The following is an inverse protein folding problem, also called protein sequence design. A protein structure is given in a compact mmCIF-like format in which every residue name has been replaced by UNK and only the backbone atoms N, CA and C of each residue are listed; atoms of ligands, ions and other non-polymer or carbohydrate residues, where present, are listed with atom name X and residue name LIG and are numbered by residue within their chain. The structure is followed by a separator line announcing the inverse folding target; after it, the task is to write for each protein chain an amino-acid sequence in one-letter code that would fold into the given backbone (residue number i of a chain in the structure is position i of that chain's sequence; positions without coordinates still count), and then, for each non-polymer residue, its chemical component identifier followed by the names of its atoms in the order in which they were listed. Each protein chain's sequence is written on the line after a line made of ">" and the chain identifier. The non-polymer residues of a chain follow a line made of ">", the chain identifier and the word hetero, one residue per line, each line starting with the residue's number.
data_IF_581795243455
#
_entry.id   IF_581795243455
#
_cell.length_a   1.000
_cell.length_b   1.000
_cell.length_c   1.000
_cell.angle_alpha   90.00
_cell.angle_beta   90.00
_cell.angle_gamma   90.00
#
_symmetry.space_group_name_H-M   'P 1'
#
loop_
_entity.id
_entity.type
_entity.pdbx_description
1 polymer ?
#
# COMPACT_ATOMS: atom_id res chain seq x y z
N UNK A 1 5.90 -1.96 -21.16
CA UNK A 1 5.40 -3.00 -21.39
C UNK A 1 6.02 -3.78 -20.01
N UNK A 2 7.17 -4.03 -20.33
CA UNK A 2 7.87 -4.60 -18.85
C UNK A 2 7.02 -3.59 -17.50
N UNK A 3 6.94 -2.44 -17.53
CA UNK A 3 5.87 -1.83 -16.11
C UNK A 3 4.61 -2.69 -16.14
N UNK A 4 3.88 -3.40 -16.91
CA UNK A 4 2.70 -3.59 -16.91
C UNK A 4 2.96 -4.95 -15.95
N UNK A 5 4.23 -5.89 -16.75
CA UNK A 5 4.26 -7.25 -15.80
C UNK A 5 4.64 -6.91 -14.53
N UNK A 6 5.10 -5.93 -14.13
CA UNK A 6 5.75 -5.83 -13.05
C UNK A 6 4.62 -4.95 -11.78
N UNK A 7 3.44 -4.21 -12.76
CA UNK A 7 2.40 -3.98 -11.64
C UNK A 7 1.63 -5.05 -11.39
N UNK A 8 1.46 -6.26 -12.31
CA UNK A 8 0.47 -7.25 -11.80
C UNK A 8 1.71 -8.35 -11.12
N UNK A 9 2.65 -8.27 -11.01
CA UNK A 9 3.72 -8.85 -9.90
C UNK A 9 3.57 -7.80 -8.62
N UNK A 10 3.26 -6.74 -8.47
CA UNK A 10 3.26 -5.86 -6.97
C UNK A 10 1.65 -6.56 -6.79
N UNK A 11 1.03 -6.29 -7.62
CA UNK A 11 -0.58 -6.87 -7.08
C UNK A 11 -0.50 -8.84 -6.72
N UNK A 12 0.02 -9.48 -7.37
CA UNK A 12 0.15 -10.93 -7.14
C UNK A 12 0.83 -10.74 -5.69
N UNK A 13 1.99 -10.17 -5.08
CA UNK A 13 2.31 -10.42 -4.30
C UNK A 13 1.68 -10.12 -2.83
N UNK A 14 1.21 -8.91 -3.39
CA UNK A 14 0.12 -8.30 -2.02
C UNK A 14 -1.14 -9.54 -2.06
N UNK A 15 -1.50 -10.10 -2.57
CA UNK A 15 -2.09 -11.48 -1.90
C UNK A 15 -2.00 -12.42 -1.12
N UNK A 16 -0.74 -12.40 -0.79
CA UNK A 16 -0.18 -12.96 0.85
C UNK A 16 -0.92 -12.20 2.09
N UNK A 17 -1.30 -11.13 1.55
CA UNK A 17 -1.92 -11.05 3.25
C UNK A 17 -3.46 -10.92 3.09
N UNK A 18 -4.67 -11.63 2.11
CA UNK A 18 -5.51 -12.24 2.38
C UNK A 18 -5.88 -13.61 1.51
N UNK A 19 -4.74 -14.43 1.23
CA UNK A 19 -5.15 -15.64 0.91
C UNK A 19 -4.17 -16.56 1.01
N UNK A 20 -2.51 -16.59 1.65
CA UNK A 20 -1.29 -17.68 1.07
C UNK A 20 -1.30 -17.10 2.64
N UNK A 21 -2.03 -17.72 3.86
CA UNK A 21 -1.43 -18.23 5.33
C UNK A 21 -1.17 -16.89 5.83
N UNK A 22 -0.64 -15.90 5.49
CA UNK A 22 -0.54 -14.96 5.75
C UNK A 22 1.58 -15.18 5.89
N UNK A 23 2.27 -15.71 4.31
CA UNK A 23 3.31 -15.66 4.75
C UNK A 23 4.40 -15.04 4.93
N UNK A 24 3.92 -13.42 5.12
CA UNK A 24 4.76 -12.49 5.22
C UNK A 24 5.36 -12.16 4.35
N UNK A 25 5.80 -12.66 3.24
CA UNK A 25 6.14 -12.23 1.92
C UNK A 25 5.53 -10.32 1.31
N UNK A 26 4.58 -10.26 1.68
CA UNK A 26 3.75 -9.29 1.77
C UNK A 26 4.73 -8.00 2.58
N UNK A 27 4.98 -8.20 3.29
CA UNK A 27 6.08 -7.12 4.01
C UNK A 27 6.30 -6.32 3.12
N UNK A 28 6.38 -5.00 3.20
CA UNK A 28 7.34 -3.86 2.83
C UNK A 28 8.76 -4.06 2.31
N UNK A 29 9.39 -4.67 3.55
CA UNK A 29 10.68 -5.27 3.62
C UNK A 29 11.13 -6.16 2.28
N UNK A 30 10.61 -7.15 2.09
CA UNK A 30 10.76 -8.26 1.16
C UNK A 30 10.10 -7.92 -0.34
N UNK A 31 8.97 -7.47 -0.70
CA UNK A 31 8.26 -6.60 -1.52
C UNK A 31 8.77 -5.42 -2.46
N UNK A 32 9.32 -4.46 -1.35
CA UNK A 32 10.33 -3.35 -1.98
C UNK A 32 11.77 -3.58 -2.47
N UNK A 33 12.50 -4.88 -1.78
CA UNK A 33 13.85 -5.60 -2.49
C UNK A 33 13.60 -6.09 -3.17
N UNK A 34 12.49 -6.60 -3.66
CA UNK A 34 12.17 -7.81 -4.93
C UNK A 34 11.91 -7.21 -6.06
N UNK A 35 11.06 -5.60 -5.89
CA UNK A 35 10.20 -5.26 -6.59
C UNK A 35 11.86 -4.06 -7.11
N UNK A 36 12.50 -3.53 -6.61
CA UNK A 36 13.93 -3.03 -6.51
C UNK A 36 15.02 -3.91 -7.91
N UNK A 37 14.55 -5.00 -7.90
CA UNK A 37 15.67 -5.63 -8.28
C UNK A 37 15.37 -6.09 -9.47
N UNK A 38 13.90 -6.16 -9.74
CA UNK A 38 13.15 -6.37 -10.94
C UNK A 38 13.30 -4.85 -12.26
N UNK A 39 13.80 -3.09 -11.42
CA UNK A 39 13.73 -2.37 -11.93
C UNK A 39 15.53 -2.33 -12.30
N UNK A 40 16.46 -2.84 -11.54
CA UNK A 40 17.57 -2.53 -11.72
C UNK A 40 18.37 -1.43 -10.58
N UNK A 41 17.28 -1.42 -9.98
CA UNK A 41 17.35 -0.26 -8.60
C UNK A 41 17.22 -1.00 -7.08
N UNK A 42 18.03 -1.78 -6.60
CA UNK A 42 18.14 -2.27 -5.66
C UNK A 42 18.08 -1.85 -3.88
N UNK A 43 19.30 -0.67 -4.32
CA UNK A 43 19.12 0.77 -3.44
C UNK A 43 18.11 1.30 -3.30
N UNK A 44 17.11 1.86 -4.01
CA UNK A 44 15.86 2.53 -3.76
C UNK A 44 14.90 1.49 -2.96
N UNK A 45 14.52 0.06 -3.76
CA UNK A 45 14.26 -0.96 -3.09
C UNK A 45 14.31 -0.66 -1.45
N UNK A 46 15.78 -1.10 -0.93
CA UNK A 46 16.05 -1.19 0.30
C UNK A 46 16.14 -0.11 1.47
N UNK A 47 15.92 1.55 0.43
CA UNK A 47 15.88 2.60 1.64
C UNK A 47 14.34 2.38 1.81
N UNK A 48 13.48 2.38 0.37
CA UNK A 48 11.78 2.43 0.28
C UNK A 48 11.25 1.18 1.53
N UNK A 49 11.86 0.44 1.06
CA UNK A 49 11.15 -1.27 2.20
C UNK A 49 11.64 -1.23 3.36
N UNK A 50 12.65 -0.58 3.89
CA UNK A 50 13.50 -0.24 5.26
C UNK A 50 12.89 0.68 6.29
N UNK A 51 12.27 2.17 5.45
CA UNK A 51 11.10 3.08 6.35
C UNK A 51 9.91 2.27 6.17
N UNK A 52 9.27 1.55 4.98
CA UNK A 52 7.99 1.00 5.14
C UNK A 52 7.81 -0.01 6.15
N UNK A 53 8.31 -1.01 6.28
CA UNK A 53 8.72 -1.87 7.48
C UNK A 53 8.74 -0.88 8.85
N UNK A 54 9.12 -0.49 8.73
CA UNK A 54 9.07 0.84 10.27
C UNK A 54 8.20 1.04 10.42
N UNK A 55 7.21 1.45 9.40
CA UNK A 55 5.76 2.27 10.12
C UNK A 55 4.92 1.05 9.56
N UNK A 56 5.16 -0.23 8.66
CA UNK A 56 4.36 -1.42 9.10
C UNK A 56 4.29 -1.94 10.52
N UNK A 57 5.36 -2.01 11.01
CA UNK A 57 5.31 -2.72 12.69
C UNK A 57 4.52 -2.39 13.39
N UNK A 58 4.15 -0.85 13.38
CA UNK A 58 3.23 -0.25 14.37
C UNK A 58 1.72 -0.82 14.02
N UNK A 59 1.36 -1.29 12.84
CA UNK A 59 -0.10 -1.85 12.42
C UNK A 59 0.11 -3.39 12.56
N UNK A 60 -0.33 -4.03 13.18
CA UNK A 60 -1.16 -4.81 13.52
C UNK A 60 -2.46 -5.27 13.40
N UNK A 61 -3.01 -6.17 11.92
CA UNK A 61 -4.22 -6.72 11.81
C UNK A 61 -5.11 -7.33 12.46
N UNK A 62 -4.92 -6.81 14.15
CA UNK A 62 -6.27 -7.49 14.88
C UNK A 62 -7.46 -6.61 14.49
N UNK A 63 -8.81 -7.76 15.33
CA UNK A 63 -9.90 -7.37 14.96
C UNK A 63 -10.79 -6.70 13.74
N UNK A 64 -10.10 -7.19 12.57
CA UNK A 64 -10.88 -7.04 10.99
C UNK A 64 -10.43 -5.20 11.32
N UNK A 65 -9.65 -4.59 11.80
CA UNK A 65 -9.12 -3.21 11.43
C UNK A 65 -8.72 -2.75 10.40
N UNK A 66 -8.81 -2.00 9.64
CA UNK A 66 -8.26 -1.28 8.35
C UNK A 66 -6.60 -0.89 8.79
N UNK A 67 -5.92 -1.29 7.95
CA UNK A 67 -4.04 -0.65 8.33
C UNK A 67 -4.12 -0.69 6.97
N UNK A 68 -3.06 0.73 7.01
CA UNK A 68 -3.06 1.26 5.42
C UNK A 68 -1.79 0.46 4.74
N UNK A 69 -2.07 0.31 3.37
CA UNK A 69 -1.37 -0.68 2.91
C UNK A 69 -0.16 -0.41 1.94
N UNK A 70 1.11 -0.55 3.01
CA UNK A 70 2.12 0.49 2.86
C UNK A 70 3.09 -0.67 1.50
N UNK A 71 2.41 -2.11 1.35
CA UNK A 71 3.00 -2.84 0.59
C UNK A 71 2.57 -2.29 -0.89
N UNK A 72 1.68 -2.06 -1.30
CA UNK A 72 1.32 -1.45 -2.95
C UNK A 72 1.73 -0.18 -2.89
N UNK A 73 1.61 0.89 -1.91
CA UNK A 73 2.16 2.20 -2.09
C UNK A 73 3.61 2.24 -2.51
N UNK A 74 4.36 1.29 -1.32
CA UNK A 74 6.13 1.57 -1.72
C UNK A 74 6.63 0.87 -2.79
N UNK A 75 5.85 -0.26 -3.08
CA UNK A 75 6.20 -0.60 -4.10
C UNK A 75 5.85 -0.26 -5.92
N UNK A 76 4.87 0.52 -5.51
CA UNK A 76 4.29 1.43 -6.43
C UNK A 76 5.42 2.66 -6.73
N UNK A 77 5.92 3.69 -6.21
CA UNK A 77 6.92 4.64 -5.69
C UNK A 77 7.99 3.92 -6.26
N UNK A 78 8.27 2.31 -5.51
CA UNK A 78 9.68 1.96 -6.28
C UNK A 78 9.68 1.88 -8.22
N UNK A 79 8.92 1.41 -8.31
CA UNK A 79 8.69 1.51 -9.97
C UNK A 79 8.41 2.61 -10.65
N UNK A 80 7.70 4.04 -10.07
CA UNK A 80 7.81 5.06 -10.48
C UNK A 80 8.84 5.77 -10.85
N UNK A 81 10.09 5.37 -9.51
CA UNK A 81 10.88 6.51 -9.75
C UNK A 81 12.49 5.45 -9.80
N UNK A 82 11.98 4.03 -10.42
CA UNK A 82 13.48 3.56 -10.54
C UNK A 82 14.37 4.10 -11.54
N UNK A 83 14.01 4.99 -12.50
CA UNK A 83 15.01 5.67 -13.35
C UNK A 83 15.69 6.65 -12.48
N UNK A 84 15.21 7.24 -11.49
CA UNK A 84 16.01 8.30 -10.72
C UNK A 84 17.02 7.87 -9.98
N UNK A 85 17.79 9.00 -9.48
CA UNK A 85 18.93 8.39 -8.81
C UNK A 85 18.72 9.01 -7.53
N UNK A 86 17.88 8.63 -6.86
CA UNK A 86 17.58 9.27 -5.51
C UNK A 86 18.03 8.74 -4.33
N UNK A 87 18.33 9.84 -3.70
CA UNK A 87 19.00 9.57 -2.22
C UNK A 87 18.67 8.97 -1.08
N UNK A 88 19.02 8.61 0.04
CA UNK A 88 18.23 8.23 1.07
C UNK A 88 17.71 9.47 1.69
N UNK A 89 18.06 10.82 1.86
CA UNK A 89 16.89 12.13 1.98
C UNK A 89 16.26 12.84 1.63
N UNK A 90 16.30 12.25 -0.07
CA UNK A 90 14.84 12.61 -0.96
C UNK A 90 14.24 11.29 -0.76
N UNK A 91 14.26 9.96 -0.41
CA UNK A 91 13.11 8.85 0.03
C UNK A 91 12.35 9.53 1.37
N UNK A 92 13.29 10.47 2.30
CA UNK A 92 13.02 10.76 3.09
C UNK A 92 11.35 11.55 3.16
N UNK A 93 11.90 12.51 2.15
CA UNK A 93 10.63 13.87 1.61
C UNK A 93 9.93 13.25 0.56
N UNK A 94 9.67 12.21 -0.22
CA UNK A 94 9.09 11.58 -0.65
C UNK A 94 7.75 10.35 0.06
N UNK A 95 8.60 10.05 1.30
CA UNK A 95 7.65 9.24 2.26
C UNK A 95 6.82 9.38 2.31
N UNK A 96 6.03 11.18 2.99
CA UNK A 96 4.93 11.63 3.34
C UNK A 96 3.27 10.93 2.26
N UNK A 97 4.34 11.34 0.91
CA UNK A 97 3.22 10.68 -0.09
C UNK A 97 3.14 8.91 0.32
N UNK A 98 4.03 8.51 0.01
CA UNK A 98 3.81 6.75 -0.08
C UNK A 98 2.79 6.62 0.93
N UNK A 99 2.74 7.45 2.44
CA UNK A 99 1.82 7.01 3.36
C UNK A 99 0.16 7.55 3.02
N UNK A 100 0.18 8.57 2.23
CA UNK A 100 -1.46 8.82 2.00
C UNK A 100 -1.57 7.94 0.53
N UNK A 101 -0.99 7.36 -0.22
CA UNK A 101 -1.21 6.49 -0.76
C UNK A 101 -1.74 5.50 -0.36
N UNK A 102 -0.73 4.90 0.74
CA UNK A 102 -1.09 3.59 1.58
C UNK A 102 -2.63 3.71 2.20
N UNK A 103 -2.83 5.28 2.69
CA UNK A 103 -4.52 5.34 3.17
C UNK A 103 -5.35 5.07 2.01
N UNK A 104 -5.15 5.11 0.79
CA UNK A 104 -6.03 5.33 -0.59
C UNK A 104 -6.15 3.88 -0.91
N UNK A 105 -4.80 2.99 -0.82
CA UNK A 105 -5.28 1.50 -1.06
C UNK A 105 -6.20 0.72 -0.07
N UNK A 106 -5.85 1.11 1.45
CA UNK A 106 -6.48 0.64 2.41
C UNK A 106 -7.98 1.29 2.19
N UNK A 107 -8.08 2.40 1.47
CA UNK A 107 -9.91 2.35 1.28
C UNK A 107 -10.49 1.77 0.12
N UNK A 108 -9.45 1.08 -0.90
CA UNK A 108 -9.72 0.20 -1.92
C UNK A 108 -10.03 -0.91 -1.25
N UNK A 109 -8.40 -1.80 -0.30
CA UNK A 109 -9.42 -3.10 -0.05
C UNK A 109 -10.91 -2.78 0.60
N UNK A 110 -10.81 -2.02 1.72
CA UNK A 110 -12.22 -2.06 2.49
C UNK A 110 -13.65 -1.94 1.73
N UNK A 111 -13.15 -1.05 0.44
CA UNK A 111 -14.70 -1.02 -0.36
C UNK A 111 -14.60 -2.39 -1.07
N UNK A 112 -14.20 -3.82 -1.42
CA UNK A 112 -13.42 -4.49 -1.94
C UNK A 112 -14.28 -5.46 -0.80
N UNK A 113 -13.39 -5.60 0.22
CA UNK A 113 -14.45 -6.37 1.28
C UNK A 113 -15.96 -6.38 1.57
N UNK A 114 -16.30 -5.03 1.32
CA UNK A 114 -17.73 -4.98 1.68
C UNK A 114 -18.24 -5.13 0.07
N UNK A 115 -17.75 -5.22 -0.98
CA UNK A 115 -18.94 -5.78 -2.22
C UNK A 115 -18.83 -7.10 -1.97
N UNK A 116 -17.62 -7.58 -1.82
CA UNK A 116 -17.41 -8.99 -1.49
C UNK A 116 -18.66 -9.35 -0.26
N UNK A 117 -18.73 -9.12 0.73
CA UNK A 117 -19.34 -9.03 1.63
C UNK A 117 -20.81 -9.11 1.46
N UNK A 118 -21.53 -8.33 0.59
CA UNK A 118 -22.53 -7.91 0.14
C UNK A 118 -23.00 -8.97 -0.82
N UNK A 119 -22.29 -9.30 -1.31
CA UNK A 119 -22.47 -10.16 -2.85
C UNK A 119 -23.13 -12.05 -1.76
N UNK A 120 -21.65 -12.55 -0.95
CA UNK A 120 -22.12 -13.71 -0.67
C UNK A 120 -22.91 -13.61 0.57
N UNK A 121 -23.65 -12.24 0.63
CA UNK A 121 -24.87 -12.46 1.55
C UNK A 121 -26.18 -12.85 1.13
N UNK A 122 -26.17 -12.19 -0.23
CA UNK A 122 -27.22 -13.04 -1.26
C UNK A 122 -27.47 -14.40 -1.93
N UNK A 123 -26.42 -15.34 -1.50
CA UNK A 123 -26.22 -16.37 -1.92
C UNK A 123 -26.82 -17.20 -0.78
N UNK A 124 -27.26 -18.51 -0.97
CA UNK A 124 -28.15 -19.22 0.28
C UNK A 124 -27.24 -19.87 0.40
N UNK A 125 -26.74 -20.22 1.70
CA UNK A 125 -25.56 -21.16 2.84
C UNK A 125 -25.57 -22.01 1.87
N UNK A 126 -26.44 -22.86 1.28
CA UNK A 126 -26.83 -24.76 0.91
C UNK A 126 -26.22 -24.39 -0.36
N UNK A 127 -25.86 -23.56 -1.24
CA UNK A 127 -25.03 -23.36 -2.61
C UNK A 127 -23.71 -22.47 -2.54
N UNK A 128 -22.96 -22.31 -1.44
CA UNK A 128 -22.08 -22.16 -0.82
C UNK A 128 -20.66 -23.02 -1.20
N UNK A 129 -20.41 -23.13 -2.06
CA UNK A 129 -19.00 -24.26 -2.49
C UNK A 129 -17.59 -23.14 -1.58
N UNK A 130 -16.72 -23.68 -0.82
CA UNK A 130 -15.73 -22.49 -0.56
C UNK A 130 -14.60 -22.35 -1.82
N UNK A 131 -14.22 -23.92 -2.91
CA UNK A 131 -13.78 -23.02 -3.60
C UNK A 131 -14.16 -21.88 -5.04
N UNK A 132 -15.48 -21.86 -4.54
CA UNK A 132 -15.96 -20.73 -5.75
C UNK A 132 -16.04 -19.56 -4.26
N UNK A 133 -15.86 -19.33 -3.40
CA UNK A 133 -15.89 -18.39 -2.76
C UNK A 133 -14.40 -17.86 -2.78
N UNK A 134 -13.09 -18.42 -2.84
CA UNK A 134 -11.75 -18.31 -2.86
C UNK A 134 -11.89 -17.81 -4.07
N UNK A 135 -12.47 -18.22 -5.62
CA UNK A 135 -12.01 -18.02 -6.39
C UNK A 135 -12.50 -16.35 -7.05
N UNK A 136 -13.94 -16.38 -6.48
CA UNK A 136 -14.93 -15.23 -6.57
C UNK A 136 -13.87 -13.93 -5.54
N UNK A 137 -13.57 -14.06 -4.78
CA UNK A 137 -12.69 -12.69 -4.07
C UNK A 137 -11.65 -12.72 -4.57
N UNK A 138 -10.55 -13.94 -4.97
CA UNK A 138 -9.31 -13.59 -5.32
C UNK A 138 -9.60 -12.76 -6.90
N UNK A 139 -10.19 -12.83 -7.52
CA UNK A 139 -10.93 -12.36 -9.45
C UNK A 139 -11.47 -10.85 -8.72
N UNK A 140 -12.15 -10.70 -7.90
CA UNK A 140 -12.51 -8.89 -7.15
C UNK A 140 -11.47 -8.38 -6.92
N UNK A 141 -10.69 -8.67 -6.34
CA UNK A 141 -9.48 -8.27 -5.10
C UNK A 141 -8.41 -8.11 -6.33
N UNK A 142 -7.96 -9.06 -7.21
CA UNK A 142 -7.09 -8.94 -8.76
C UNK A 142 -7.62 -7.52 -9.41
N UNK A 143 -8.91 -7.73 -10.40
CA UNK A 143 -9.79 -6.83 -10.64
C UNK A 143 -9.26 -5.17 -10.14
N UNK A 144 -9.72 -5.18 -8.88
CA UNK A 144 -9.87 -3.84 -8.27
C UNK A 144 -8.23 -3.48 -7.88
N UNK A 145 -7.48 -4.19 -7.44
CA UNK A 145 -6.71 -3.94 -7.45
C UNK A 145 -5.20 -3.67 -8.36
N UNK A 146 -5.48 -4.10 -9.38
CA UNK A 146 -4.93 -3.65 -10.84
C UNK A 146 -5.14 -2.19 -11.21
N UNK A 147 -6.87 -2.56 -11.31
CA UNK A 147 -7.08 -1.04 -11.75
C UNK A 147 -6.80 -0.08 -10.79
N UNK A 148 -7.00 0.02 -9.81
CA UNK A 148 -6.26 1.13 -8.78
C UNK A 148 -4.63 1.60 -8.94
N UNK A 149 -3.92 -0.03 -8.80
CA UNK A 149 -2.24 0.38 -9.11
C UNK A 149 -2.26 0.59 -10.60
N UNK A 150 -2.58 0.44 -11.64
CA UNK A 150 -2.28 1.19 -12.85
C UNK A 150 -2.59 2.52 -12.91
N UNK A 151 -3.65 2.91 -12.30
CA UNK A 151 -4.37 4.16 -12.09
C UNK A 151 -3.25 5.60 -12.04
N UNK A 152 -3.11 4.85 -10.21
CA UNK A 152 -1.99 5.27 -9.19
C UNK A 152 -0.74 5.42 -10.23
N UNK A 153 -0.17 4.36 -10.67
CA UNK A 153 0.89 4.59 -11.34
C UNK A 153 0.65 5.40 -12.56
N UNK A 154 -0.40 5.85 -13.33
CA UNK A 154 -0.19 6.63 -14.59
C UNK A 154 -0.23 8.05 -13.69
N UNK A 155 -0.85 8.46 -12.56
CA UNK A 155 -0.79 9.38 -11.76
C UNK A 155 0.54 9.88 -11.07
N UNK A 156 0.96 8.85 -10.62
CA UNK A 156 2.29 9.06 -9.85
C UNK A 156 3.45 9.58 -11.10
N UNK A 157 3.31 8.64 -12.71
CA UNK A 157 4.05 9.31 -13.22
C UNK A 157 4.31 10.56 -13.77
N UNK A 158 2.33 11.11 -13.98
CA UNK A 158 2.63 12.10 -14.11
C UNK A 158 3.06 13.23 -13.89
N UNK A 159 2.93 13.32 -12.58
CA UNK A 159 3.29 14.27 -11.05
C UNK A 159 4.90 14.16 -11.04
N UNK A 160 5.44 12.91 -11.55
CA UNK A 160 7.00 12.62 -11.11
C UNK A 160 7.91 14.12 -11.39
N UNK A 161 7.62 14.76 -11.78
CA UNK A 161 8.85 16.13 -12.02
C UNK A 161 8.26 16.91 -11.17
N UNK A 162 6.77 17.14 -10.82
CA UNK A 162 6.26 18.30 -9.45
C UNK A 162 6.79 17.56 -8.54
N UNK A 163 6.30 16.36 -8.14
CA UNK A 163 7.20 15.79 -6.86
C UNK A 163 8.29 16.13 -6.27
N UNK A 164 9.35 15.58 -7.44
CA UNK A 164 10.68 15.69 -7.11
C UNK A 164 11.42 17.24 -7.19
N UNK A 165 10.41 18.40 -7.98
CA UNK A 165 11.17 19.98 -7.53
C UNK A 165 10.35 20.38 -6.69
N UNK A 166 9.46 19.91 -5.86
CA UNK A 166 8.17 20.35 -4.58
C UNK A 166 8.89 20.29 -3.71
N UNK A 167 9.98 18.67 -3.41
CA UNK A 167 10.15 18.29 -2.96
C UNK A 167 11.19 18.78 -1.66
N UNK A 168 11.98 20.24 -2.40
CA UNK A 168 13.13 21.01 -2.33
C UNK A 168 12.29 21.05 -0.37
N UNK A 169 13.34 20.91 0.52
CA UNK A 169 13.19 21.51 1.94
C UNK A 169 12.51 22.74 2.42
N UNK A 170 11.67 23.19 2.63
CA UNK A 170 11.23 23.80 4.32
C UNK A 170 10.67 22.78 4.67
N UNK A 171 12.20 23.53 6.07
CA UNK A 171 12.44 22.02 7.27
C UNK A 171 10.59 22.59 8.07
N UNK A 172 10.21 23.52 8.20
CA UNK A 172 9.00 23.77 8.68
C UNK A 172 7.37 22.97 7.93
N UNK A 173 7.49 23.16 6.99
CA UNK A 173 6.33 22.00 6.19
C UNK A 173 6.55 20.89 6.94
N UNK A 174 7.54 20.37 7.11
CA UNK A 174 7.86 18.48 7.70
C UNK A 174 7.61 18.30 8.61
N UNK A 175 7.79 20.01 9.81
CA UNK A 175 7.73 19.80 11.11
C UNK A 175 5.83 19.86 11.18
N UNK A 176 5.48 20.50 10.36
CA UNK A 176 3.95 20.62 10.09
C UNK A 176 3.51 19.23 10.16
N UNK A 177 4.04 19.10 8.63
CA UNK A 177 3.31 17.39 8.37
C UNK A 177 3.74 16.32 9.53
N UNK A 178 4.70 16.62 10.02
CA UNK A 178 4.72 15.32 11.22
C UNK A 178 4.16 15.44 12.61
N UNK A 179 3.97 17.48 12.57
CA UNK A 179 2.90 17.49 13.96
C UNK A 179 1.44 17.28 13.51
N UNK A 180 0.94 17.34 12.21
CA UNK A 180 -0.40 16.53 11.75
C UNK A 180 -0.44 14.98 11.66
N UNK A 181 0.42 14.33 11.57
CA UNK A 181 0.41 13.15 11.21
C UNK A 181 0.50 12.06 13.00
N UNK A 182 1.49 12.88 13.60
CA UNK A 182 1.62 12.64 15.03
C UNK A 182 -0.25 12.74 15.95
N UNK A 183 -0.57 13.67 15.29
CA UNK A 183 -1.78 14.35 15.61
C UNK A 183 -3.24 13.24 15.37
N UNK A 184 -2.85 13.37 14.02
CA UNK A 184 -3.51 12.18 13.41
C UNK A 184 -3.89 10.99 14.17
N UNK A 185 -2.37 10.24 13.96
CA UNK A 185 -2.31 9.30 15.32
C UNK A 185 -2.60 9.47 16.43
N UNK A 186 -2.50 10.25 17.09
CA UNK A 186 -3.24 10.42 18.48
C UNK A 186 -4.54 10.67 18.36
N UNK A 187 -5.59 11.29 17.74
CA UNK A 187 -6.99 11.50 17.32
C UNK A 187 -7.79 9.99 17.24
N UNK A 188 -6.96 9.23 16.12
CA UNK A 188 -7.59 7.70 15.55
C UNK A 188 -7.31 7.05 17.27
N UNK A 189 -6.27 6.93 18.12
CA UNK A 189 -6.20 6.43 19.44
C UNK A 189 -7.13 6.77 20.20
N UNK A 190 -7.51 7.89 20.87
CA UNK A 190 -8.46 8.49 21.12
C UNK A 190 -9.72 7.93 21.20
N UNK A 191 -10.18 8.44 19.69
CA UNK A 191 -11.29 8.17 19.20
C UNK A 191 -11.52 6.40 19.49
N UNK A 192 -10.73 6.17 19.33
CA UNK A 192 -11.07 4.21 19.85
C UNK A 192 -10.71 4.07 21.49
N UNK A 193 -10.36 5.17 22.17
CA UNK A 193 -10.64 4.92 23.55
C UNK A 193 -12.35 4.86 23.97
N UNK A 194 -13.16 5.89 23.17
CA UNK A 194 -14.45 6.66 23.35
C UNK A 194 -15.30 5.64 23.00
N UNK A 195 -15.21 4.68 22.65
CA UNK A 195 -16.09 3.55 22.12
C UNK A 195 -16.03 1.92 23.28
N UNK A 196 -15.36 2.26 23.94
CA UNK A 196 -14.84 1.35 25.62
C UNK A 196 -16.21 1.23 25.84
N UNK A 197 -16.40 2.37 26.67
CA UNK A 197 -17.99 2.98 27.52
C UNK A 197 -19.47 2.73 27.04
#
# INVERSE_FOLDING_TARGET
>A
MLDIIIIILIVAISFDTTLFLQSQISQPIFSCILIGLLVDNIGLGIYIGTVSQFIASSYLPVGGNNIPDLQLSSNLFILVFASEQISFDLVGQIFPFVIILSIIFMYVTVIERKILTRYIKKIPYEKIELPFMISYSLVIHLILTVIAVVLFYYILNYYKTDILEHTVYEPLRVLVFIIFFSMGNLAIRYYRRGFRH
#
